data_IF_798271839540
#
_entry.id   IF_798271839540
#
_cell.length_a   1.000
_cell.length_b   1.000
_cell.length_c   1.000
_cell.angle_alpha   90.00
_cell.angle_beta   90.00
_cell.angle_gamma   90.00
#
_symmetry.space_group_name_H-M   'P 1'
#
loop_
_entity.id
_entity.type
_entity.pdbx_description
1 polymer ?
#
# COMPACT_ATOMS: atom_id res chain seq x y z
N UNK A 1 17.49 13.48 -9.26
CA UNK A 1 16.17 14.02 -9.87
C UNK A 1 15.29 12.66 -10.47
N UNK A 2 15.56 11.57 -11.13
CA UNK A 2 15.22 10.57 -11.73
C UNK A 2 14.17 9.63 -10.19
N UNK A 3 14.05 9.50 -9.36
CA UNK A 3 13.72 8.98 -8.06
C UNK A 3 12.85 10.08 -7.54
N UNK A 4 13.24 11.32 -7.61
CA UNK A 4 11.88 12.37 -7.01
C UNK A 4 11.07 12.48 -8.34
N UNK A 5 11.18 12.50 -9.40
CA UNK A 5 10.20 12.55 -10.40
C UNK A 5 9.60 11.28 -10.46
N UNK A 6 9.68 10.18 -9.83
CA UNK A 6 8.84 8.85 -9.85
C UNK A 6 8.00 9.10 -8.79
N UNK A 7 8.53 9.74 -7.93
CA UNK A 7 7.99 9.75 -6.25
C UNK A 7 6.86 10.80 -6.43
N UNK A 8 7.45 11.90 -7.11
CA UNK A 8 6.20 13.22 -7.33
C UNK A 8 4.95 12.50 -8.68
N UNK A 9 5.38 11.62 -9.32
CA UNK A 9 4.54 11.12 -10.22
C UNK A 9 3.21 10.01 -9.24
N UNK A 10 3.98 9.22 -8.60
CA UNK A 10 3.32 8.21 -7.57
C UNK A 10 2.73 8.83 -6.47
N UNK A 11 3.21 9.61 -6.30
CA UNK A 11 2.58 10.63 -4.95
C UNK A 11 1.08 11.32 -5.66
N UNK A 12 1.44 11.90 -6.99
CA UNK A 12 0.16 12.72 -7.52
C UNK A 12 -0.78 11.67 -7.75
N UNK A 13 -0.58 10.20 -8.33
CA UNK A 13 -1.48 9.29 -9.03
C UNK A 13 -2.03 8.56 -7.55
N UNK A 14 -1.39 8.61 -6.51
CA UNK A 14 -2.18 7.88 -5.06
C UNK A 14 -3.21 9.04 -4.52
N UNK A 15 -2.76 10.42 -4.55
CA UNK A 15 -3.90 11.50 -4.30
C UNK A 15 -5.16 11.27 -5.36
N UNK A 16 -4.77 11.45 -6.67
CA UNK A 16 -6.00 11.58 -7.70
C UNK A 16 -6.28 10.21 -7.94
N UNK A 17 -5.97 9.04 -7.81
CA UNK A 17 -7.00 7.63 -7.85
C UNK A 17 -8.19 7.41 -6.42
N UNK A 18 -9.07 7.30 -7.10
CA UNK A 18 -10.29 6.37 -6.30
C UNK A 18 -9.64 5.23 -5.40
N UNK A 19 -10.03 4.79 -4.75
CA UNK A 19 -9.98 3.49 -4.01
C UNK A 19 -10.32 2.47 -5.00
N UNK A 20 -9.37 1.32 -4.62
CA UNK A 20 -9.93 -0.01 -5.66
C UNK A 20 -10.71 -0.93 -5.31
N UNK A 21 -11.12 -1.71 -5.59
CA UNK A 21 -12.07 -2.81 -5.01
C UNK A 21 -10.91 -3.55 -3.98
N UNK A 22 -9.68 -3.32 -5.04
CA UNK A 22 -8.50 -4.97 -3.74
C UNK A 22 -7.95 -4.17 -2.64
N UNK A 23 -8.00 -2.77 -2.69
CA UNK A 23 -7.24 -1.75 -1.66
C UNK A 23 -7.79 -2.27 0.00
N UNK A 24 -9.25 -2.07 -0.47
CA UNK A 24 -10.10 -2.04 1.02
C UNK A 24 -9.48 -3.58 1.73
N UNK A 25 -9.98 -4.47 1.01
CA UNK A 25 -9.46 -6.02 2.04
C UNK A 25 -8.22 -5.51 2.42
N UNK A 26 -7.31 -5.56 1.35
CA UNK A 26 -5.83 -5.49 2.43
C UNK A 26 -5.70 -4.44 3.27
N UNK A 27 -5.77 -3.48 3.31
CA UNK A 27 -5.98 -2.50 4.17
C UNK A 27 -6.73 -2.96 5.50
N UNK A 28 -8.15 -3.44 5.44
CA UNK A 28 -9.10 -4.10 6.55
C UNK A 28 -8.45 -5.14 7.42
N UNK A 29 -7.61 -6.23 6.36
CA UNK A 29 -6.52 -7.55 7.61
C UNK A 29 -5.24 -6.92 8.08
N UNK A 30 -4.89 -5.68 7.13
CA UNK A 30 -3.77 -5.39 7.98
C UNK A 30 -4.21 -4.69 9.28
N UNK A 31 -4.75 -3.37 9.17
CA UNK A 31 -5.40 -3.04 10.27
C UNK A 31 -5.72 -3.95 11.53
N UNK A 32 -6.73 -4.90 10.89
CA UNK A 32 -7.13 -5.52 12.00
C UNK A 32 -5.96 -6.25 12.91
N UNK A 33 -5.25 -7.23 11.80
CA UNK A 33 -4.44 -7.86 12.56
C UNK A 33 -3.33 -6.81 13.28
N UNK A 34 -2.43 -6.18 13.07
CA UNK A 34 -2.03 -4.43 13.82
C UNK A 34 -2.91 -4.15 15.10
N UNK A 35 -3.93 -3.88 14.91
CA UNK A 35 -4.54 -3.30 16.21
C UNK A 35 -4.99 -4.30 17.10
N UNK A 36 -5.25 -5.63 16.65
CA UNK A 36 -6.16 -6.36 17.46
C UNK A 36 -5.05 -7.44 18.19
N UNK A 37 -4.15 -7.67 17.42
CA UNK A 37 -3.60 -9.34 17.34
C UNK A 37 -3.88 -10.34 16.85
N UNK A 38 -4.90 -10.04 16.32
CA UNK A 38 -6.05 -11.35 16.06
C UNK A 38 -5.61 -11.56 14.34
N UNK A 39 -5.24 -13.02 13.94
CA UNK A 39 -5.25 -13.37 12.46
C UNK A 39 -5.98 -13.91 11.88
N UNK A 40 -7.91 -13.80 12.63
CA UNK A 40 -8.68 -14.73 11.62
C UNK A 40 -9.06 -14.06 10.33
N UNK A 41 -8.98 -12.60 9.95
CA UNK A 41 -9.22 -12.05 9.16
C UNK A 41 -7.98 -12.61 7.51
N UNK A 42 -6.86 -13.05 8.10
CA UNK A 42 -5.81 -13.24 7.32
C UNK A 42 -6.17 -14.63 6.30
N UNK A 43 -6.37 -14.23 5.20
CA UNK A 43 -6.55 -15.38 4.04
C UNK A 43 -5.31 -16.09 4.26
N UNK A 44 -5.24 -17.54 4.86
CA UNK A 44 -3.98 -18.29 5.12
C UNK A 44 -3.57 -18.81 3.87
N UNK A 45 -4.41 -18.99 2.54
CA UNK A 45 -3.49 -19.38 1.52
C UNK A 45 -3.39 -18.14 0.07
N UNK A 46 -3.74 -16.66 0.63
CA UNK A 46 -4.10 -15.50 -0.69
C UNK A 46 -2.57 -14.76 -0.59
N UNK A 47 -2.29 -14.08 0.88
CA UNK A 47 -1.38 -13.26 0.60
C UNK A 47 -0.25 -12.85 1.71
N UNK A 48 0.76 -13.18 1.56
CA UNK A 48 1.79 -13.06 2.84
C UNK A 48 1.31 -11.74 3.92
N UNK A 49 1.42 -11.36 4.98
CA UNK A 49 0.85 -10.36 6.20
C UNK A 49 1.74 -9.47 6.10
N UNK A 50 2.79 -9.51 5.48
CA UNK A 50 3.67 -8.49 5.23
C UNK A 50 3.41 -6.95 4.69
N UNK A 51 2.30 -7.76 3.30
CA UNK A 51 2.51 -6.33 2.64
C UNK A 51 1.18 -5.54 2.86
N UNK A 52 0.22 -6.00 3.81
CA UNK A 52 -0.84 -5.80 4.77
C UNK A 52 -0.39 -4.80 5.89
N UNK A 53 0.65 -5.22 6.71
CA UNK A 53 0.43 -4.73 7.48
C UNK A 53 1.46 -3.81 7.72
N UNK A 54 2.29 -3.43 6.44
CA UNK A 54 3.31 -2.64 6.05
C UNK A 54 2.14 -1.66 5.69
N UNK A 55 1.24 -1.55 4.79
CA UNK A 55 0.51 -0.69 4.06
C UNK A 55 -0.64 -0.13 5.42
N UNK A 56 -1.16 -1.15 6.12
CA UNK A 56 -1.98 -0.42 7.33
C UNK A 56 -1.43 0.17 8.12
N UNK A 57 0.11 -0.18 8.69
CA UNK A 57 0.58 0.25 9.69
C UNK A 57 0.78 2.12 10.26
N UNK A 58 0.35 2.90 9.07
CA UNK A 58 0.20 4.31 9.31
C UNK A 58 -1.46 4.75 9.69
N UNK A 59 -2.15 3.72 9.39
CA UNK A 59 -3.72 3.06 10.02
C UNK A 59 -3.84 3.84 11.52
N UNK A 60 -2.70 2.99 12.26
CA UNK A 60 -3.00 2.98 13.64
C UNK A 60 -2.54 4.45 14.64
N UNK A 61 -2.11 4.98 13.35
CA UNK A 61 -2.18 6.71 14.18
C UNK A 61 -3.75 7.25 13.78
N UNK A 62 -4.62 6.59 13.16
CA UNK A 62 -5.78 7.56 13.23
C UNK A 62 -6.72 6.58 14.11
N UNK A 63 -6.96 7.64 15.08
CA UNK A 63 -8.01 6.97 16.14
C UNK A 63 -9.57 7.39 15.62
N UNK A 64 -9.78 8.07 14.75
CA UNK A 64 -11.01 7.65 14.35
C UNK A 64 -11.24 6.80 13.55
N UNK A 65 -10.57 5.25 12.99
CA UNK A 65 -11.04 4.04 12.85
C UNK A 65 -11.72 3.40 13.81
N UNK A 66 -12.49 2.65 13.50
CA UNK A 66 -13.53 1.81 14.37
C UNK A 66 -12.35 0.47 15.06
N UNK A 67 -13.09 -0.09 16.44
CA UNK A 67 -12.18 -1.08 16.68
C UNK A 67 -12.93 -2.05 15.49
N UNK A 68 -12.36 -3.55 15.03
CA UNK A 68 -12.71 -4.43 14.39
C UNK A 68 -13.31 -5.37 15.29
N UNK A 69 -12.85 -5.29 16.30
CA UNK A 69 -13.82 -6.30 17.16
C UNK A 69 -15.25 -5.81 17.73
N UNK A 70 -15.99 -4.54 17.27
CA UNK A 70 -17.13 -4.26 17.22
C UNK A 70 -18.00 -4.08 16.07
N UNK A 71 -17.45 -4.32 15.37
CA UNK A 71 -17.73 -4.54 13.58
C UNK A 71 -18.94 -5.83 13.73
N UNK A 72 -20.38 -5.29 13.56
CA UNK A 72 -20.86 -6.74 12.78
C UNK A 72 -20.79 -7.50 12.01
N UNK A 73 -20.24 -8.68 12.41
CA UNK A 73 -19.36 -9.83 11.48
C UNK A 73 -17.84 -9.89 11.89
N UNK A 74 -17.64 -9.77 12.91
CA UNK A 74 -16.41 -10.45 13.61
C UNK A 74 -16.34 -11.62 14.01
N UNK A 75 -17.56 -11.68 14.81
CA UNK A 75 -17.51 -13.38 14.89
C UNK A 75 -17.29 -14.34 13.93
N UNK A 76 -17.61 -13.79 12.84
CA UNK A 76 -17.91 -15.40 11.90
C UNK A 76 -16.30 -14.67 11.05
N UNK A 77 -15.83 -14.30 11.33
CA UNK A 77 -14.28 -13.36 10.13
C UNK A 77 -14.78 -13.09 9.03
N UNK A 78 -16.15 -12.25 8.93
CA UNK A 78 -16.32 -12.12 8.03
C UNK A 78 -15.50 -10.84 7.30
N UNK A 79 -14.32 -10.56 6.19
CA UNK A 79 -13.61 -9.94 5.90
C UNK A 79 -14.76 -8.96 5.06
N UNK A 80 -15.51 -9.33 4.34
CA UNK A 80 -16.26 -7.61 3.56
C UNK A 80 -17.26 -7.04 4.66
N UNK A 81 -17.59 -7.50 5.93
CA UNK A 81 -18.18 -6.79 6.81
C UNK A 81 -17.20 -5.62 7.35
N UNK A 82 -15.86 -6.13 7.64
CA UNK A 82 -15.00 -5.53 8.68
C UNK A 82 -14.79 -4.56 7.76
N UNK A 83 -14.04 -4.85 6.12
CA UNK A 83 -13.92 -3.80 4.94
C UNK A 83 -14.81 -2.90 5.01
N UNK A 84 -15.90 -2.81 4.82
CA UNK A 84 -17.27 -2.21 4.61
C UNK A 84 -17.40 -1.15 5.85
N UNK A 85 -16.80 -1.77 7.05
CA UNK A 85 -16.72 -0.52 8.40
C UNK A 85 -15.44 0.15 8.08
N UNK A 86 -14.40 -0.20 8.24
CA UNK A 86 -13.09 -0.04 8.26
C UNK A 86 -13.11 1.24 7.22
N UNK A 87 -13.70 0.41 5.87
CA UNK A 87 -12.91 1.26 4.50
C UNK A 87 -14.13 1.96 3.67
N UNK A 88 -14.75 1.11 3.61
CA UNK A 88 -15.90 1.62 2.85
C UNK A 88 -17.09 2.91 3.34
N UNK A 89 -17.83 2.92 4.34
CA UNK A 89 -18.34 3.47 5.62
C UNK A 89 -17.14 4.75 6.10
N UNK A 90 -16.05 4.72 6.26
CA UNK A 90 -15.25 5.80 6.72
C UNK A 90 -15.55 6.74 5.54
N UNK A 91 -15.38 8.13 6.42
CA UNK A 91 -15.88 9.27 6.11
C UNK A 91 -14.93 10.06 5.43
N UNK A 92 -13.46 9.81 5.70
CA UNK A 92 -12.27 10.21 4.73
C UNK A 92 -11.70 9.66 3.98
N UNK A 93 -12.43 8.47 3.07
CA UNK A 93 -11.52 7.59 1.99
C UNK A 93 -10.14 8.23 1.27
N UNK A 94 -9.79 9.03 1.18
CA UNK A 94 -8.72 9.96 0.54
C UNK A 94 -7.38 10.18 1.69
N UNK A 95 -7.76 10.19 3.11
CA UNK A 95 -6.94 9.76 3.78
C UNK A 95 -7.02 8.38 4.29
N UNK A 96 -7.38 7.71 4.23
CA UNK A 96 -7.49 6.65 4.60
C UNK A 96 -5.95 5.94 3.08
N UNK A 97 -6.76 5.98 1.82
CA UNK A 97 -6.26 5.49 0.59
C UNK A 97 -4.20 6.11 0.47
N UNK A 98 -4.60 7.55 0.86
CA UNK A 98 -2.98 8.23 0.95
C UNK A 98 -2.24 7.68 2.07
N UNK A 99 -2.62 7.42 3.45
CA UNK A 99 -1.78 6.45 4.26
C UNK A 99 -1.68 5.11 4.05
N UNK A 100 -2.48 4.39 3.60
CA UNK A 100 -2.18 3.02 3.03
C UNK A 100 -1.07 2.86 1.83
N UNK A 101 -1.14 4.07 0.82
CA UNK A 101 -0.44 4.08 -0.47
C UNK A 101 1.36 4.76 0.25
N UNK A 102 1.20 4.98 1.06
CA UNK A 102 2.47 5.97 1.00
C UNK A 102 3.44 4.72 1.71
N UNK A 103 3.36 3.51 2.32
CA UNK A 103 4.33 2.16 2.44
C UNK A 103 4.46 1.99 1.15
N UNK A 104 3.31 1.77 0.22
CA UNK A 104 3.67 0.84 -1.05
C UNK A 104 4.69 2.00 -1.77
N UNK A 105 4.57 3.46 -1.95
CA UNK A 105 5.58 4.09 -2.94
C UNK A 105 6.80 3.78 -2.13
N UNK A 106 6.92 3.82 -0.75
CA UNK A 106 8.08 4.03 -0.08
C UNK A 106 8.76 2.32 -0.72
N UNK A 107 8.27 1.27 -0.77
CA UNK A 107 8.75 0.03 -1.24
C UNK A 107 9.04 -0.34 -2.65
N UNK A 108 8.41 0.73 -3.84
CA UNK A 108 8.97 1.11 -5.18
C UNK A 108 9.96 2.52 -4.92
N UNK A 109 9.95 2.93 -4.72
CA UNK A 109 11.65 3.96 -4.32
C UNK A 109 12.46 3.23 -3.94
N UNK A 110 12.16 1.94 -3.21
CA UNK A 110 13.63 1.17 -2.59
C UNK A 110 13.64 0.26 -4.10
N UNK A 111 12.97 -0.40 -4.69
CA UNK A 111 13.15 -1.07 -5.69
C UNK A 111 13.86 -0.27 -6.58
N UNK A 112 13.23 0.51 -7.01
CA UNK A 112 13.84 1.48 -8.10
C UNK A 112 15.39 2.07 -7.91
N UNK A 113 15.51 2.07 -6.58
CA UNK A 113 17.21 2.40 -5.94
C UNK A 113 17.97 1.06 -6.08
N UNK A 114 17.63 -0.10 -5.90
CA UNK A 114 18.14 -1.40 -5.93
C UNK A 114 18.18 -1.51 -7.36
N UNK A 115 17.77 -1.54 -8.49
CA UNK A 115 17.81 -1.65 -9.96
C UNK A 115 18.49 -1.03 -10.56
N UNK A 116 18.73 0.31 -10.07
CA UNK A 116 19.51 1.60 -10.29
C UNK A 116 21.19 0.98 -9.83
N UNK A 117 20.97 0.67 -8.45
CA UNK A 117 22.41 0.39 -8.28
C UNK A 117 23.03 -1.05 -8.69
N UNK A 118 22.21 -2.29 -8.92
CA UNK A 118 22.49 -3.78 -9.73
C UNK A 118 22.53 -3.20 -11.07
N UNK A 119 22.17 -2.56 -11.79
CA UNK A 119 22.68 -1.85 -13.17
C UNK A 119 24.20 -1.24 -12.99
N UNK A 120 24.23 0.13 -12.31
CA UNK A 120 25.38 0.64 -12.36
C UNK A 120 26.53 -0.52 -11.65
N UNK A 121 26.40 -1.63 -10.45
CA UNK A 121 27.39 -2.30 -10.04
C UNK A 121 27.61 -3.13 -11.28
N UNK A 122 26.79 -3.54 -12.19
CA UNK A 122 27.43 -4.78 -13.39
C UNK A 122 28.29 -3.90 -14.70
N UNK A 123 27.16 -2.78 -14.77
CA UNK A 123 27.57 -1.81 -16.29
C UNK A 123 27.88 -0.90 -16.13
N UNK A 124 28.32 -0.05 -15.10
CA UNK A 124 28.21 1.52 -14.94
C UNK A 124 27.30 2.67 -14.55
N UNK A 125 27.74 3.54 -14.17
CA UNK A 125 26.51 4.41 -13.84
C UNK A 125 25.60 4.79 -14.94
N UNK A 126 26.15 5.09 -16.05
CA UNK A 126 25.44 5.38 -17.19
C UNK A 126 24.39 4.11 -17.48
N UNK A 127 24.46 2.77 -17.23
CA UNK A 127 23.25 1.82 -17.49
C UNK A 127 22.69 1.72 -16.39
N UNK A 128 23.22 2.00 -15.03
CA UNK A 128 22.16 2.42 -14.04
C UNK A 128 21.20 3.55 -14.08
N UNK A 129 21.48 4.97 -14.72
CA UNK A 129 20.61 5.94 -15.06
C UNK A 129 19.71 5.59 -15.95
N UNK A 130 19.94 4.96 -17.17
CA UNK A 130 19.48 4.45 -17.71
C UNK A 130 18.23 3.80 -17.43
N UNK A 131 18.75 2.53 -16.41
CA UNK A 131 17.28 1.45 -15.76
C UNK A 131 16.83 2.23 -15.33
N UNK A 132 17.24 3.54 -14.46
CA UNK A 132 16.30 3.80 -13.22
C UNK A 132 15.31 5.41 -14.12
N UNK A 133 15.93 5.66 -15.34
CA UNK A 133 14.90 6.59 -16.12
C UNK A 133 13.96 5.26 -16.69
N UNK A 134 14.13 4.32 -17.31
CA UNK A 134 12.72 3.32 -18.31
C UNK A 134 11.96 3.24 -16.39
N UNK A 135 12.38 2.41 -15.38
CA UNK A 135 11.39 2.66 -14.25
C UNK A 135 10.23 3.80 -14.27
N UNK A 136 11.41 5.18 -14.08
CA UNK A 136 11.02 6.45 -13.93
C UNK A 136 9.83 7.08 -14.08
N UNK A 137 9.60 6.26 -15.78
CA UNK A 137 8.57 6.56 -16.59
C UNK A 137 7.92 5.48 -17.22
N UNK A 138 7.66 4.55 -16.43
CA UNK A 138 7.25 3.11 -16.65
C UNK A 138 6.04 3.73 -16.46
N UNK A 139 4.56 3.61 -16.63
CA UNK A 139 2.77 3.57 -16.75
C UNK A 139 2.46 2.52 -15.55
N UNK A 140 2.86 1.45 -16.25
CA UNK A 140 2.78 0.69 -15.19
C UNK A 140 2.96 0.55 -13.65
N UNK A 141 4.32 0.97 -13.46
CA UNK A 141 4.75 0.53 -12.23
C UNK A 141 4.48 2.00 -11.40
N UNK A 142 4.25 3.13 -12.18
CA UNK A 142 3.48 4.29 -11.46
C UNK A 142 2.09 3.55 -11.38
N UNK A 143 1.54 3.20 -12.32
CA UNK A 143 -0.12 2.77 -11.36
C UNK A 143 -0.06 1.87 -10.30
N UNK A 144 0.40 0.52 -10.86
CA UNK A 144 0.31 0.02 -9.51
C UNK A 144 1.29 -0.12 -8.43
N UNK A 145 2.70 0.82 -8.46
CA UNK A 145 3.32 0.74 -7.37
C UNK A 145 2.71 1.94 -6.39
N UNK A 146 1.95 2.20 -6.65
CA UNK A 146 1.43 3.75 -5.91
C UNK A 146 -0.45 2.99 -5.41
N UNK A 147 -0.51 2.17 -5.70
CA UNK A 147 -1.75 1.42 -4.75
C UNK A 147 -1.32 0.41 -3.82
N UNK A 148 -2.13 -0.12 -3.35
CA UNK A 148 -2.27 -1.29 -2.21
C UNK A 148 -2.58 -2.60 -3.08
#
# INVERSE_FOLDING_TARGET
>A
MLLLALFVQAMGHARTASITFDEGPHLAVGYTTLRTGDWRLQPVHIHPPLANALAAAPLLLQSDLPDPRTVEGWEIASLSAVTDAVVWQYPYPARLALAGRLPIILLMMLLASLVFRWAADRYGMRAGLLALAFLAFDPNLIAHGSLI
#
